data_IF_914882446423
#
_entry.id   IF_914882446423
#
_cell.length_a   1.000
_cell.length_b   1.000
_cell.length_c   1.000
_cell.angle_alpha   90.00
_cell.angle_beta   90.00
_cell.angle_gamma   90.00
#
_symmetry.space_group_name_H-M   'P 1'
#
loop_
_entity.id
_entity.type
_entity.pdbx_description
1 polymer ?
#
# COMPACT_ATOMS: atom_id res chain seq x y z
N UNK A 1 -14.12 2.92 -6.64
CA UNK A 1 -13.00 3.00 -6.59
C UNK A 1 -12.21 2.12 -5.77
N UNK A 2 -11.31 1.46 -6.09
CA UNK A 2 -10.31 0.34 -5.28
C UNK A 2 -9.52 0.55 -5.31
N UNK A 3 -8.30 1.11 -4.12
CA UNK A 3 -6.96 1.70 -3.55
C UNK A 3 -5.95 0.40 -3.45
N UNK A 4 -5.00 0.17 -4.06
CA UNK A 4 -3.72 -0.13 -2.94
C UNK A 4 -2.82 0.39 -2.27
N UNK A 5 -2.54 0.66 -1.21
CA UNK A 5 -1.34 1.05 -0.76
C UNK A 5 -0.41 0.63 -0.51
N UNK A 6 0.76 0.78 -1.19
CA UNK A 6 2.08 -0.02 -0.37
C UNK A 6 2.54 1.08 0.69
N UNK A 7 3.47 0.19 1.13
CA UNK A 7 4.15 0.81 2.33
C UNK A 7 4.84 2.02 2.58
N UNK A 8 5.00 2.35 1.22
CA UNK A 8 5.71 4.10 0.86
C UNK A 8 4.69 4.33 0.91
N UNK A 9 3.47 4.49 0.63
CA UNK A 9 2.49 5.50 0.75
C UNK A 9 2.24 5.55 1.90
N UNK A 10 1.76 4.51 2.74
CA UNK A 10 0.82 4.34 4.04
C UNK A 10 1.90 4.52 4.76
N UNK A 11 3.24 4.16 4.97
CA UNK A 11 4.24 5.55 6.07
C UNK A 11 3.75 6.93 6.21
N UNK A 12 4.07 7.29 4.46
CA UNK A 12 3.56 8.99 5.08
C UNK A 12 2.11 9.55 5.73
N UNK A 13 1.34 8.32 5.57
CA UNK A 13 0.07 8.99 6.16
C UNK A 13 0.37 9.48 7.79
N UNK A 14 1.60 8.85 8.52
CA UNK A 14 1.80 9.52 9.93
C UNK A 14 3.04 9.79 10.12
N UNK A 15 3.79 10.62 8.82
CA UNK A 15 5.07 11.18 9.14
C UNK A 15 4.43 12.92 8.34
N UNK A 16 4.36 13.69 8.83
CA UNK A 16 4.26 14.99 8.62
C UNK A 16 5.28 15.57 7.50
N UNK A 17 6.64 15.27 8.15
CA UNK A 17 7.58 15.49 7.56
C UNK A 17 8.01 15.38 6.39
N UNK A 18 7.55 14.22 5.75
CA UNK A 18 7.70 13.68 4.66
C UNK A 18 6.89 14.27 3.07
N UNK A 19 7.74 14.15 2.13
CA UNK A 19 6.90 14.57 1.16
C UNK A 19 5.91 14.17 0.47
N UNK A 20 5.02 14.06 0.48
CA UNK A 20 3.77 13.56 0.18
C UNK A 20 2.75 12.76 1.22
N UNK A 21 3.20 13.78 2.15
CA UNK A 21 2.02 13.18 3.24
C UNK A 21 0.81 13.63 3.48
N UNK A 22 0.75 15.05 2.70
CA UNK A 22 -0.65 15.12 2.45
C UNK A 22 -1.73 14.62 1.12
N UNK A 23 -1.02 14.18 -0.11
CA UNK A 23 -1.08 13.48 -0.46
C UNK A 23 -2.00 11.81 -0.17
N UNK A 24 -1.12 11.29 0.77
CA UNK A 24 -1.11 10.18 1.66
C UNK A 24 -2.19 10.23 2.43
N UNK A 25 -2.37 11.19 3.29
CA UNK A 25 -3.70 11.39 3.91
C UNK A 25 -5.00 11.91 3.09
N UNK A 26 -5.13 12.43 2.01
CA UNK A 26 -5.83 12.43 1.40
C UNK A 26 -6.53 11.16 0.56
N UNK A 27 -5.11 10.04 0.30
CA UNK A 27 -5.55 9.32 -0.48
C UNK A 27 -6.55 8.42 0.68
N UNK A 28 -6.21 8.30 2.17
CA UNK A 28 -6.92 7.30 2.98
C UNK A 28 -8.30 7.93 3.45
N UNK A 29 -8.45 9.14 3.17
CA UNK A 29 -9.88 9.82 3.58
C UNK A 29 -10.91 9.95 2.35
N UNK A 30 -10.54 9.79 1.50
CA UNK A 30 -11.75 9.11 0.30
C UNK A 30 -12.58 8.50 0.58
N UNK A 31 -13.94 9.41 0.95
CA UNK A 31 -14.88 8.57 1.43
C UNK A 31 -15.81 7.37 0.80
N UNK A 32 -15.32 7.48 -0.43
CA UNK A 32 -16.03 6.49 -1.96
C UNK A 32 -15.41 5.35 -2.14
N UNK A 33 -14.23 4.92 -1.70
CA UNK A 33 -12.95 4.34 -2.13
C UNK A 33 -12.81 3.31 -1.06
N UNK A 34 -12.45 1.91 -1.28
CA UNK A 34 -11.93 0.72 -1.14
C UNK A 34 -10.94 0.89 -0.75
N UNK A 35 -9.97 1.21 0.48
CA UNK A 35 -8.84 1.38 0.81
C UNK A 35 -8.18 0.17 0.97
N UNK A 36 -7.10 -0.62 0.27
CA UNK A 36 -6.63 -1.68 0.89
C UNK A 36 -4.96 -1.83 0.87
N UNK A 37 -4.32 -2.97 1.58
CA UNK A 37 -2.91 -3.07 1.39
C UNK A 37 -2.90 -5.01 2.00
N UNK A 38 -1.80 -5.32 1.50
CA UNK A 38 -1.05 -6.33 2.28
C UNK A 38 -0.68 -7.00 3.51
N UNK A 39 -0.69 -7.91 4.49
CA UNK A 39 -0.71 -8.26 5.52
C UNK A 39 1.06 -8.13 5.77
N UNK A 40 1.99 -7.74 4.75
CA UNK A 40 3.58 -7.70 5.35
C UNK A 40 3.80 -5.81 5.37
N UNK A 41 2.47 -5.22 4.63
CA UNK A 41 2.48 -3.30 5.04
C UNK A 41 3.15 -2.95 6.61
N UNK A 42 2.09 -4.27 7.40
CA UNK A 42 1.91 -3.41 9.51
C UNK A 42 3.68 -3.72 9.29
N UNK A 43 3.98 -4.77 9.12
CA UNK A 43 5.64 -5.31 9.27
C UNK A 43 6.73 -3.95 8.80
N UNK A 44 6.09 -3.96 7.73
CA UNK A 44 7.30 -2.50 6.93
C UNK A 44 6.82 -1.12 7.27
N UNK A 45 6.00 -0.54 7.60
CA UNK A 45 5.36 0.77 8.07
C UNK A 45 5.74 0.87 9.78
N UNK A 46 5.42 -0.45 10.83
CA UNK A 46 5.87 -0.12 11.84
C UNK A 46 7.37 -0.15 12.03
N UNK A 47 8.05 -0.47 10.79
CA UNK A 47 9.39 -0.39 10.95
C UNK A 47 10.26 0.88 10.64
N UNK A 48 9.23 1.70 9.97
CA UNK A 48 9.64 2.37 9.35
C UNK A 48 9.69 3.71 10.49
N UNK A 49 8.34 3.82 11.36
CA UNK A 49 8.04 4.48 11.81
C UNK A 49 8.45 4.42 13.39
N UNK A 50 9.31 3.04 13.64
CA UNK A 50 10.25 2.91 15.03
C UNK A 50 11.28 3.97 14.35
N UNK A 51 11.82 4.02 12.96
CA UNK A 51 13.19 4.37 12.88
C UNK A 51 12.79 5.73 12.84
N UNK A 52 11.59 6.85 12.21
CA UNK A 52 11.62 7.62 12.29
C UNK A 52 11.33 8.13 13.87
N UNK A 53 10.81 7.28 14.75
CA UNK A 53 10.74 7.77 16.05
C UNK A 53 12.05 7.96 16.80
N UNK A 54 12.74 6.91 16.30
CA UNK A 54 14.61 7.43 16.86
C UNK A 54 15.37 8.23 16.72
N UNK A 55 14.71 8.80 15.28
CA UNK A 55 15.65 9.78 14.90
C UNK A 55 15.08 11.40 15.59
N UNK A 56 14.08 11.04 16.09
CA UNK A 56 13.12 12.45 17.16
C UNK A 56 12.02 12.91 16.00
N UNK A 57 11.52 12.37 15.19
CA UNK A 57 10.45 12.80 13.82
C UNK A 57 9.15 12.53 14.52
N UNK A 58 8.84 11.70 16.07
CA UNK A 58 7.52 11.54 16.56
C UNK A 58 7.64 10.72 17.31
N UNK A 59 6.25 10.75 18.32
CA UNK A 59 6.20 9.90 19.32
C UNK A 59 5.72 8.07 19.10
N UNK A 60 6.93 7.37 19.35
CA UNK A 60 6.58 6.20 18.97
C UNK A 60 5.45 5.29 19.00
N UNK A 61 4.84 5.63 20.27
CA UNK A 61 3.56 4.90 21.01
C UNK A 61 2.01 5.22 20.20
N UNK A 62 2.25 6.80 19.97
CA UNK A 62 1.20 7.44 19.42
C UNK A 62 1.49 6.85 17.37
N UNK A 63 2.83 7.37 17.14
CA UNK A 63 2.48 6.28 15.87
C UNK A 63 2.33 5.18 15.10
N UNK A 64 2.75 4.13 16.09
CA UNK A 64 2.41 2.71 16.36
C UNK A 64 0.14 2.57 16.64
N UNK A 65 0.26 3.32 17.62
CA UNK A 65 -1.57 3.38 17.98
C UNK A 65 -1.93 3.79 17.02
N UNK A 66 -1.67 4.67 15.58
CA UNK A 66 -2.43 5.42 14.66
C UNK A 66 -2.40 4.72 14.12
N UNK A 67 -1.46 4.21 13.90
CA UNK A 67 -1.41 2.59 12.01
C UNK A 67 -2.47 1.53 12.80
N UNK A 68 -1.96 1.22 14.17
CA UNK A 68 -2.83 -0.03 14.54
C UNK A 68 -4.49 0.36 14.57
N UNK A 69 -5.06 1.68 14.83
CA UNK A 69 -6.76 2.08 14.79
C UNK A 69 -6.84 1.77 12.80
N UNK A 70 -6.00 2.53 12.24
CA UNK A 70 -6.23 2.55 10.40
C UNK A 70 -6.22 1.02 10.47
N UNK A 71 -5.53 0.29 9.96
CA UNK A 71 -5.72 -1.57 10.04
C UNK A 71 -6.37 -2.34 11.33
N UNK A 72 -7.50 -1.53 11.77
CA UNK A 72 -8.27 -2.56 12.75
C UNK A 72 -8.81 -2.89 11.74
N UNK A 73 -8.98 -4.49 11.87
CA UNK A 73 -10.01 -5.50 11.10
C UNK A 73 -11.58 -4.98 11.20
N UNK A 74 -11.85 -4.13 12.27
CA UNK A 74 -13.83 -3.53 12.73
C UNK A 74 -13.92 -2.36 12.46
N UNK A 75 -12.92 -1.53 12.66
CA UNK A 75 -13.50 -0.23 12.41
C UNK A 75 -12.03 1.19 11.60
N UNK A 76 -10.85 0.25 11.13
CA UNK A 76 -9.86 0.98 10.61
C UNK A 76 -10.57 1.53 9.02
N UNK A 77 -9.84 2.08 8.64
CA UNK A 77 -9.87 2.67 7.05
C UNK A 77 -9.50 2.03 6.01
N UNK A 78 -8.11 1.26 6.17
CA UNK A 78 -7.75 0.43 5.33
C UNK A 78 -7.84 -1.01 5.86
N UNK A 79 -8.57 -1.54 4.81
CA UNK A 79 -8.45 -3.23 5.12
C UNK A 79 -7.32 -4.33 4.65
N UNK A 80 -6.43 -4.67 5.63
CA UNK A 80 -5.74 -5.82 5.45
C UNK A 80 -6.23 -7.20 4.68
N UNK A 81 -5.54 -7.53 3.08
CA UNK A 81 -6.51 -8.01 2.23
C UNK A 81 -5.63 -9.53 2.93
N UNK A 82 -6.47 -10.58 3.34
CA UNK A 82 -6.44 -11.96 3.66
C UNK A 82 -6.04 -12.95 2.33
N UNK A 83 -5.27 -12.58 1.54
CA UNK A 83 -4.78 -13.71 0.50
C UNK A 83 -3.60 -14.85 0.53
N UNK A 84 -3.70 -15.90 -0.40
CA UNK A 84 -3.27 -17.05 -0.05
C UNK A 84 -1.34 -16.72 -0.49
N UNK A 85 -1.04 -17.17 0.60
CA UNK A 85 0.63 -16.65 0.37
C UNK A 85 1.43 -16.97 -0.55
N UNK A 86 1.01 -18.44 -0.81
CA UNK A 86 1.60 -19.35 -1.96
C UNK A 86 1.05 -18.95 -3.28
N UNK A 87 -0.21 -18.09 -3.58
CA UNK A 87 -0.46 -17.14 -4.84
C UNK A 87 0.33 -15.79 -4.93
N UNK A 88 0.45 -15.02 -3.59
CA UNK A 88 1.11 -13.72 -4.18
C UNK A 88 2.35 -14.27 -4.32
N UNK A 89 3.08 -15.27 -3.82
CA UNK A 89 4.32 -15.35 -4.00
C UNK A 89 4.63 -16.21 -5.56
N UNK A 90 3.70 -17.38 -6.30
CA UNK A 90 3.73 -17.10 -7.69
C UNK A 90 3.94 -16.05 -8.50
N UNK A 91 2.65 -15.37 -8.11
CA UNK A 91 2.58 -14.09 -9.00
C UNK A 91 4.01 -13.31 -8.96
N UNK A 92 4.19 -12.78 -7.33
CA UNK A 92 5.87 -12.23 -7.35
C UNK A 92 6.73 -12.58 -8.24
N UNK A 93 6.99 -13.91 -8.31
CA UNK A 93 7.97 -14.67 -8.66
C UNK A 93 7.91 -14.43 -10.30
N UNK A 94 7.21 -14.41 -11.00
CA UNK A 94 6.78 -14.35 -12.44
C UNK A 94 6.96 -13.04 -13.09
N UNK A 95 6.47 -11.94 -11.64
CA UNK A 95 6.72 -10.35 -11.74
C UNK A 95 8.45 -10.17 -12.07
N UNK A 96 8.99 -10.99 -10.96
CA UNK A 96 10.59 -10.71 -10.83
C UNK A 96 10.81 -11.12 -12.00
N UNK A 97 10.66 -12.60 -12.47
CA UNK A 97 11.32 -13.18 -13.60
C UNK A 97 11.32 -12.71 -14.87
N UNK A 98 10.09 -11.60 -15.13
CA UNK A 98 9.49 -10.87 -16.47
C UNK A 98 10.15 -9.64 -16.39
N UNK A 99 10.36 -9.11 -15.27
CA UNK A 99 10.93 -7.65 -15.19
C UNK A 99 12.10 -7.62 -14.33
N UNK A 100 12.63 -8.26 -13.71
CA UNK A 100 14.02 -7.82 -12.67
C UNK A 100 13.53 -7.09 -11.33
N UNK A 101 12.42 -6.41 -11.16
CA UNK A 101 11.75 -5.63 -9.99
C UNK A 101 11.97 -6.40 -8.81
N UNK A 102 12.02 -5.52 -7.80
CA UNK A 102 12.57 -5.84 -6.47
C UNK A 102 11.50 -6.86 -5.72
N UNK A 103 11.58 -8.07 -5.00
CA UNK A 103 11.17 -8.97 -4.74
C UNK A 103 9.65 -8.58 -3.87
N UNK A 104 10.48 -7.18 -2.52
CA UNK A 104 9.13 -6.69 -1.83
C UNK A 104 8.19 -5.98 -2.79
N UNK A 105 8.53 -4.77 -3.77
CA UNK A 105 8.09 -4.59 -4.76
C UNK A 105 7.05 -5.08 -5.69
N UNK A 106 7.37 -6.61 -6.04
CA UNK A 106 6.62 -7.71 -6.80
C UNK A 106 5.79 -8.23 -5.88
N UNK A 107 5.72 -8.20 -4.36
CA UNK A 107 5.04 -8.74 -3.55
C UNK A 107 4.10 -8.14 -3.60
N UNK A 108 3.97 -6.59 -3.24
CA UNK A 108 3.08 -5.62 -3.31
C UNK A 108 1.84 -5.21 -4.50
N UNK A 109 2.59 -5.78 -5.72
CA UNK A 109 1.82 -5.91 -7.02
C UNK A 109 0.83 -7.16 -7.19
N UNK A 110 1.52 -8.07 -6.75
CA UNK A 110 1.23 -9.71 -6.86
C UNK A 110 -0.06 -9.25 -5.57
N UNK A 111 -0.08 -9.04 -4.35
CA UNK A 111 -1.13 -8.17 -3.46
C UNK A 111 -2.14 -7.87 -3.80
N UNK A 112 -1.88 -6.65 -4.95
CA UNK A 112 -2.74 -5.42 -5.60
C UNK A 112 -3.36 -6.37 -6.37
N UNK A 113 -3.00 -7.35 -7.17
CA UNK A 113 -3.54 -7.82 -8.54
C UNK A 113 -4.89 -8.70 -7.81
N UNK A 114 -4.79 -9.63 -6.83
CA UNK A 114 -5.38 -10.29 -6.21
C UNK A 114 -6.64 -9.44 -5.54
N UNK A 115 -6.16 -8.49 -4.14
CA UNK A 115 -7.34 -7.50 -4.14
C UNK A 115 -7.99 -7.03 -5.10
N UNK A 116 -7.62 -6.69 -6.10
CA UNK A 116 -7.90 -5.99 -7.61
C UNK A 116 -9.32 -6.90 -8.05
N UNK A 117 -8.82 -8.42 -7.98
CA UNK A 117 -9.52 -9.39 -8.60
C UNK A 117 -10.87 -9.73 -7.96
N UNK A 118 -10.56 -9.72 -6.64
CA UNK A 118 -11.25 -9.78 -5.70
C UNK A 118 -12.38 -9.11 -5.58
N UNK A 119 -12.44 -7.83 -5.16
CA UNK A 119 -12.93 -6.79 -5.12
C UNK A 119 -13.46 -5.65 -5.88
N UNK A 120 -12.83 -5.99 -6.66
CA UNK A 120 -13.32 -4.68 -8.04
C UNK A 120 -14.54 -5.03 -8.44
N UNK A 121 -15.53 -4.09 -8.87
CA UNK A 121 -16.97 -4.62 -9.34
C UNK A 121 -16.53 -4.32 -11.12
N UNK A 122 -17.04 -5.10 -11.58
CA UNK A 122 -16.96 -4.75 -13.43
C UNK A 122 -16.88 -2.91 -13.72
N UNK A 123 -15.73 -2.32 -14.18
CA UNK A 123 -15.59 -1.09 -14.44
C UNK A 123 -14.74 -0.19 -13.35
N UNK A 124 -15.00 -1.08 -12.24
CA UNK A 124 -14.34 -0.05 -11.14
C UNK A 124 -12.53 0.19 -11.21
N UNK A 125 -12.59 1.76 -11.05
CA UNK A 125 -11.19 1.95 -10.89
C UNK A 125 -10.04 1.34 -10.22
N UNK A 126 -9.27 0.90 -10.76
CA UNK A 126 -8.05 0.13 -10.37
C UNK A 126 -6.92 1.55 -9.57
N UNK A 127 -6.69 1.52 -8.65
CA UNK A 127 -5.58 2.39 -8.31
C UNK A 127 -4.52 1.95 -7.19
N UNK A 128 -3.03 2.01 -8.01
CA UNK A 128 -1.65 1.26 -7.04
C UNK A 128 -1.34 2.62 -6.83
N UNK A 129 -1.35 3.26 -5.41
CA UNK A 129 -0.44 3.90 -5.14
C UNK A 129 0.96 3.64 -4.05
N UNK A 130 1.74 4.10 -5.04
CA UNK A 130 2.76 3.95 -3.92
C UNK A 130 4.11 5.31 -5.12
N UNK A 131 5.33 5.28 -4.60
CA UNK A 131 6.25 5.94 -4.66
C UNK A 131 7.64 5.53 -5.64
N UNK A 132 7.59 4.15 -5.47
CA UNK A 132 8.81 3.48 -6.27
C UNK A 132 8.36 3.85 -7.73
N UNK A 133 9.15 4.31 -8.51
CA UNK A 133 9.02 4.24 -10.21
C UNK A 133 8.96 3.05 -10.97
N UNK A 134 9.68 2.04 -10.32
CA UNK A 134 9.88 0.74 -11.14
C UNK A 134 7.87 -0.10 -10.63
N UNK A 135 7.83 0.02 -9.77
CA UNK A 135 6.05 -0.38 -9.12
C UNK A 135 5.23 0.33 -10.10
N UNK A 136 5.18 1.74 -10.36
CA UNK A 136 4.34 2.87 -11.38
C UNK A 136 4.67 2.52 -12.64
N UNK A 137 5.39 1.83 -12.62
CA UNK A 137 6.10 1.87 -14.51
C UNK A 137 5.04 0.37 -14.96
N UNK A 138 5.13 -0.34 -13.40
CA UNK A 138 4.52 -2.26 -14.06
C UNK A 138 3.00 -1.85 -13.70
N UNK A 139 2.28 -1.01 -12.66
CA UNK A 139 1.26 -1.07 -12.53
C UNK A 139 0.34 -0.43 -13.89
N UNK A 140 1.48 0.52 -14.39
CA UNK A 140 0.37 1.26 -15.58
C UNK A 140 0.48 0.07 -16.72
N UNK A 141 1.51 -0.73 -16.60
CA UNK A 141 1.75 -1.86 -18.11
C UNK A 141 0.36 -3.00 -17.32
N UNK A 142 0.29 -2.97 -16.06
CA UNK A 142 -0.97 -3.62 -16.11
C UNK A 142 -2.61 -3.15 -16.15
N UNK A 143 -2.67 -2.25 -16.31
CA UNK A 143 -3.79 -1.35 -16.73
C UNK A 143 -4.09 -0.36 -15.93
N UNK A 144 -3.81 -0.03 -14.41
CA UNK A 144 -4.18 0.19 -13.70
C UNK A 144 -3.55 1.73 -13.32
N UNK A 145 -4.46 2.51 -12.96
CA UNK A 145 -3.97 4.22 -12.30
C UNK A 145 -2.98 4.19 -11.45
N UNK A 146 -2.38 4.80 -11.29
CA UNK A 146 -1.46 5.34 -9.85
C UNK A 146 -1.70 6.54 -9.39
N UNK A 147 -1.05 6.62 -8.07
CA UNK A 147 -1.91 8.01 -7.44
C UNK A 147 -1.10 9.23 -7.83
N UNK A 148 0.18 9.42 -8.62
CA UNK A 148 0.83 10.30 -9.78
C UNK A 148 0.05 11.15 -10.86
N UNK A 149 -1.13 10.28 -11.09
CA UNK A 149 -1.83 10.47 -12.14
C UNK A 149 -3.00 11.39 -12.02
N UNK A 150 -3.18 12.08 -10.87
CA UNK A 150 -4.34 12.73 -10.74
C UNK A 150 -3.94 14.40 -10.52
#
# INVERSE_FOLDING_TARGET
>A
VIIYLDSSVLARVYLPDEMGHAEALALITITDAVIVTGSWTLIEVSGALIRAARAARGDEVLLLAALDADLDARSGVVVTIDAHQAEIERIALDLVRASGIRSMDAWHLACAMLAFDELAEPGEDRVFATRDIEQLALARQLGWRTSIDS
#
